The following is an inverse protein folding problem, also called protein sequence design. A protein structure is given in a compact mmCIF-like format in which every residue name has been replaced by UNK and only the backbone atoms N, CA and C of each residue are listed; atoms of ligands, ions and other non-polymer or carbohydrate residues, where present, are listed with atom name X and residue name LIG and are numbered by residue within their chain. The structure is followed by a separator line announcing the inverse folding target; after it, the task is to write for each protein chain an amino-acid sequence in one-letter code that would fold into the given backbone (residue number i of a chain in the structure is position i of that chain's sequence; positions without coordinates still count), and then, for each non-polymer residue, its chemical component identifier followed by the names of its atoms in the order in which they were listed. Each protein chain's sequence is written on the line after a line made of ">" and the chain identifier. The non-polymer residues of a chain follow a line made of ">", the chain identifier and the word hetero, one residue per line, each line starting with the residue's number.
data_IF_453386231209
#
_entry.id   IF_453386231209
#
_cell.length_a   1.000
_cell.length_b   1.000
_cell.length_c   1.000
_cell.angle_alpha   90.00
_cell.angle_beta   90.00
_cell.angle_gamma   90.00
#
_symmetry.space_group_name_H-M   'P 1'
#
loop_
_entity.id
_entity.type
_entity.pdbx_description
1 polymer ?
#
# COMPACT_ATOMS: atom_id res chain seq x y z
N UNK A 1 12.89 4.86 -13.63
CA UNK A 1 12.36 6.58 -14.70
C UNK A 1 10.80 6.10 -14.17
N UNK A 2 10.40 7.47 -13.58
CA UNK A 2 8.81 7.37 -13.21
C UNK A 2 8.40 7.66 -14.19
N UNK A 3 7.56 6.39 -15.23
CA UNK A 3 6.27 6.84 -16.57
C UNK A 3 5.61 8.02 -15.56
N UNK A 4 5.22 9.27 -15.54
CA UNK A 4 4.51 10.35 -15.42
C UNK A 4 3.42 9.85 -15.83
N UNK A 5 2.53 9.10 -14.76
CA UNK A 5 1.19 8.73 -15.53
C UNK A 5 0.26 9.61 -16.30
N UNK A 6 -0.08 9.16 -17.51
CA UNK A 6 -1.03 9.70 -18.43
C UNK A 6 -2.66 9.79 -18.27
N UNK A 7 -2.92 10.36 -17.46
CA UNK A 7 -4.48 11.12 -17.54
C UNK A 7 -5.37 10.82 -18.31
N UNK A 8 -5.07 10.71 -19.42
CA UNK A 8 -5.65 10.03 -21.47
C UNK A 8 -5.94 9.08 -21.33
N UNK A 9 -5.11 7.84 -20.65
CA UNK A 9 -5.07 6.36 -20.10
C UNK A 9 -6.05 5.81 -19.44
N UNK A 10 -6.34 6.37 -18.51
CA UNK A 10 -7.33 6.11 -17.48
C UNK A 10 -8.54 5.99 -17.55
N UNK A 11 -9.39 4.38 -17.50
CA UNK A 11 -10.07 3.37 -17.92
C UNK A 11 -11.33 4.61 -17.62
N UNK A 12 -12.14 4.59 -18.70
CA UNK A 12 -13.39 5.23 -18.92
C UNK A 12 -14.59 5.19 -17.42
N UNK A 13 -14.24 4.09 -16.68
CA UNK A 13 -14.94 4.09 -15.39
C UNK A 13 -14.46 4.96 -14.00
N UNK A 14 -12.62 5.12 -14.52
CA UNK A 14 -12.49 6.15 -12.99
C UNK A 14 -12.66 7.08 -13.80
N UNK A 15 -12.53 7.99 -15.17
CA UNK A 15 -12.58 9.59 -15.23
C UNK A 15 -13.84 9.56 -15.72
N UNK A 16 -15.25 8.91 -15.58
CA UNK A 16 -16.71 9.30 -14.84
C UNK A 16 -16.77 9.68 -14.02
N UNK A 17 -16.05 8.70 -13.00
CA UNK A 17 -15.93 9.19 -11.30
C UNK A 17 -15.29 11.09 -11.29
N UNK A 18 -13.90 10.89 -11.79
CA UNK A 18 -12.87 12.23 -11.70
C UNK A 18 -13.41 13.49 -12.58
N UNK A 19 -13.74 13.39 -13.74
CA UNK A 19 -14.27 14.43 -14.59
C UNK A 19 -12.97 15.17 -15.08
N UNK A 20 -13.40 16.60 -14.51
CA UNK A 20 -12.39 17.39 -14.85
C UNK A 20 -11.74 18.17 -13.05
N UNK A 21 -11.98 17.01 -12.19
CA UNK A 21 -10.84 18.18 -11.10
C UNK A 21 -10.44 17.76 -11.16
N UNK A 22 -9.53 19.17 -10.30
CA UNK A 22 -8.23 19.39 -9.91
C UNK A 22 -7.69 18.10 -9.33
N UNK A 23 -5.86 18.03 -9.56
CA UNK A 23 -5.12 17.15 -8.85
C UNK A 23 -4.20 17.25 -8.51
N UNK A 24 -3.57 16.68 -7.85
CA UNK A 24 -1.82 16.63 -7.53
C UNK A 24 -1.57 14.80 -7.34
N UNK A 25 -0.03 15.56 -7.60
CA UNK A 25 0.34 13.64 -7.68
C UNK A 25 1.52 13.70 -6.73
N UNK A 26 1.16 12.71 -5.53
CA UNK A 26 2.04 12.63 -4.58
C UNK A 26 3.93 11.88 -5.54
N UNK A 27 5.03 12.66 -4.50
CA UNK A 27 6.19 12.30 -4.76
C UNK A 27 6.89 11.46 -4.19
N UNK A 28 6.02 11.10 -2.36
CA UNK A 28 6.44 10.42 -1.66
C UNK A 28 6.13 8.91 -1.46
N UNK A 29 6.49 8.09 -3.11
CA UNK A 29 6.00 6.57 -3.11
C UNK A 29 7.58 5.52 -3.42
N UNK A 30 7.72 4.76 -2.39
CA UNK A 30 8.54 3.50 -2.45
C UNK A 30 8.14 2.50 -2.92
N UNK A 31 6.41 2.00 -3.72
CA UNK A 31 6.08 1.07 -3.79
C UNK A 31 5.78 1.10 -5.39
N UNK A 32 6.61 2.05 -6.59
CA UNK A 32 6.28 1.75 -7.62
C UNK A 32 5.02 2.17 -7.90
N UNK A 33 3.87 2.72 -7.28
CA UNK A 33 2.56 3.09 -7.14
C UNK A 33 2.20 4.55 -7.82
N UNK A 34 1.89 4.79 -8.58
CA UNK A 34 1.02 6.68 -8.84
C UNK A 34 0.47 6.80 -7.72
N UNK A 35 0.60 7.65 -7.01
CA UNK A 35 -0.93 7.98 -5.95
C UNK A 35 -1.60 9.95 -6.71
N UNK A 36 -2.56 9.67 -7.10
CA UNK A 36 -3.41 11.40 -7.48
C UNK A 36 -4.22 11.42 -6.17
N UNK A 37 -4.18 12.68 -5.74
CA UNK A 37 -4.82 13.40 -4.94
C UNK A 37 -6.20 13.95 -5.85
N UNK A 38 -6.88 14.13 -5.12
CA UNK A 38 -8.20 15.07 -5.52
C UNK A 38 -8.24 15.92 -4.24
N UNK A 39 -9.65 16.61 -4.44
CA UNK A 39 -10.44 17.24 -2.83
C UNK A 39 -10.53 16.52 -1.83
N UNK A 40 -11.05 15.49 -2.47
CA UNK A 40 -11.90 14.47 -1.22
C UNK A 40 -11.52 12.55 -1.68
N UNK A 41 -10.83 12.64 -2.94
CA UNK A 41 -10.66 11.00 -3.19
C UNK A 41 -9.26 11.23 -3.51
N UNK A 42 -8.68 9.80 -3.42
CA UNK A 42 -7.83 9.22 -4.41
C UNK A 42 -7.69 8.09 -4.97
N UNK A 43 -6.94 8.72 -5.92
CA UNK A 43 -6.85 7.27 -7.01
C UNK A 43 -5.19 7.06 -6.80
N UNK A 44 -5.01 5.53 -6.85
CA UNK A 44 -3.68 4.95 -6.45
C UNK A 44 -3.80 4.12 -8.11
N UNK A 45 -2.64 4.14 -8.43
CA UNK A 45 -2.10 3.40 -9.76
C UNK A 45 -1.02 2.51 -9.87
N UNK A 46 -1.01 1.11 -10.19
CA UNK A 46 -0.21 0.53 -9.83
C UNK A 46 -0.05 -0.54 -10.56
N UNK A 47 1.20 -1.43 -10.98
CA UNK A 47 1.06 -2.57 -11.61
C UNK A 47 0.17 -3.73 -11.04
N UNK A 48 -0.45 -4.33 -11.69
CA UNK A 48 -1.39 -5.55 -11.44
C UNK A 48 -0.53 -6.65 -10.91
N UNK A 49 -0.95 -7.31 -9.45
CA UNK A 49 0.20 -8.10 -9.21
C UNK A 49 -0.50 -8.88 -7.92
N UNK A 50 -0.15 -10.15 -7.35
CA UNK A 50 -0.64 -10.87 -6.18
C UNK A 50 -1.33 -9.91 -5.17
N UNK A 51 -0.26 -8.56 -4.51
CA UNK A 51 0.09 -7.72 -3.90
C UNK A 51 -0.76 -6.44 -3.91
N UNK A 52 -1.10 -6.05 -5.06
CA UNK A 52 -1.98 -4.77 -5.94
C UNK A 52 -3.25 -5.48 -5.41
N UNK A 53 -3.84 -6.45 -5.86
CA UNK A 53 -5.17 -7.31 -5.79
C UNK A 53 -5.63 -7.41 -4.33
N UNK A 54 -4.47 -7.85 -3.55
CA UNK A 54 -4.69 -8.34 -1.97
C UNK A 54 -5.50 -6.87 -1.19
N UNK A 55 -4.80 -5.54 -1.96
CA UNK A 55 -5.30 -4.51 -1.37
C UNK A 55 -7.22 -4.02 -1.37
N UNK A 56 -7.11 -4.24 -2.35
CA UNK A 56 -8.52 -3.68 -2.93
C UNK A 56 -9.58 -4.79 -1.84
N UNK A 57 -9.09 -6.04 -1.87
CA UNK A 57 -10.11 -7.16 -0.84
C UNK A 57 -9.97 -6.83 0.66
N UNK A 58 -8.66 -6.63 1.26
CA UNK A 58 -8.34 -6.05 2.31
C UNK A 58 -9.63 -4.92 2.80
N UNK A 59 -9.48 -3.87 1.74
CA UNK A 59 -9.99 -2.59 1.82
C UNK A 59 -11.63 -2.80 1.97
N UNK A 60 -11.74 -3.46 1.34
CA UNK A 60 -13.39 -4.34 0.99
C UNK A 60 -14.04 -5.03 2.12
N UNK A 61 -12.77 -5.80 2.91
CA UNK A 61 -13.00 -6.92 3.85
C UNK A 61 -12.88 -5.69 5.51
N UNK A 62 -12.10 -4.72 5.45
CA UNK A 62 -12.19 -3.99 6.53
C UNK A 62 -13.31 -2.62 7.11
N UNK A 63 -13.76 -2.51 5.68
CA UNK A 63 -14.97 -1.39 6.13
C UNK A 63 -16.13 -1.77 6.65
N UNK A 64 -16.61 -0.79 7.26
CA UNK A 64 -17.22 -0.78 7.92
C UNK A 64 -16.64 -1.47 10.15
N UNK A 65 -15.34 -2.40 9.93
CA UNK A 65 -14.66 -1.93 11.03
C UNK A 65 -13.34 -1.34 11.48
N UNK A 66 -12.94 -0.79 10.93
CA UNK A 66 -12.38 0.01 10.81
C UNK A 66 -12.55 1.80 10.13
N UNK A 67 -11.71 2.71 10.81
CA UNK A 67 -11.84 4.25 9.63
C UNK A 67 -10.33 3.89 8.40
N UNK A 68 -11.33 3.15 7.32
CA UNK A 68 -10.60 3.28 5.99
C UNK A 68 -11.00 3.57 4.90
N UNK A 69 -10.04 3.96 4.12
CA UNK A 69 -10.94 4.77 2.83
C UNK A 69 -11.86 4.07 2.20
N UNK A 70 -12.89 4.45 1.74
CA UNK A 70 -14.00 3.43 1.15
C UNK A 70 -13.96 3.82 -0.34
N UNK A 71 -13.83 2.38 -0.99
CA UNK A 71 -13.31 2.00 -2.33
C UNK A 71 -14.66 2.59 -3.19
N UNK A 72 -14.80 3.86 -4.21
CA UNK A 72 -15.64 4.47 -4.79
C UNK A 72 -15.37 3.58 -6.60
N UNK A 73 -13.95 3.21 -6.58
CA UNK A 73 -13.96 2.66 -8.20
C UNK A 73 -13.18 1.46 -8.16
N UNK A 74 -12.87 0.51 -8.85
CA UNK A 74 -11.75 -0.09 -9.03
C UNK A 74 -11.98 -1.15 -10.39
N UNK A 75 -10.48 -0.51 -11.35
CA UNK A 75 -10.88 -1.13 -12.53
C UNK A 75 -9.68 -1.89 -12.51
N UNK A 76 -9.44 -2.66 -13.18
CA UNK A 76 -8.13 -3.78 -13.57
C UNK A 76 -8.06 -3.66 -14.98
N UNK A 77 -7.46 -2.66 -15.16
CA UNK A 77 -7.14 -2.96 -17.08
C UNK A 77 -5.75 -2.65 -17.36
N UNK A 78 -5.40 -3.56 -18.81
CA UNK A 78 -4.32 -3.16 -19.61
C UNK A 78 -2.73 -4.14 -18.66
N UNK A 79 -3.04 -4.60 -17.56
CA UNK A 79 -1.71 -5.02 -16.73
C UNK A 79 -1.40 -4.00 -15.61
N UNK A 80 -2.82 -3.08 -14.91
CA UNK A 80 -2.46 -2.27 -14.27
C UNK A 80 -4.06 -2.01 -13.26
N UNK A 81 -3.90 -2.35 -11.97
CA UNK A 81 -4.91 -1.91 -11.24
C UNK A 81 -5.10 -0.32 -10.87
N UNK A 82 -6.45 0.02 -10.85
CA UNK A 82 -6.84 1.33 -10.56
C UNK A 82 -7.60 1.51 -9.63
N UNK A 83 -6.97 2.05 -8.83
CA UNK A 83 -8.48 1.93 -7.14
C UNK A 83 -8.26 3.68 -6.87
N UNK A 84 -9.74 3.96 -7.31
CA UNK A 84 -10.07 5.46 -6.93
C UNK A 84 -11.15 5.21 -5.45
N UNK A 85 -10.46 5.85 -4.00
CA UNK A 85 -10.97 5.63 -2.72
C UNK A 85 -11.26 7.21 -2.27
N UNK A 86 -12.17 6.51 -1.23
CA UNK A 86 -12.09 8.48 -0.40
C UNK A 86 -10.87 8.73 0.55
N UNK A 87 -11.12 10.12 0.31
CA UNK A 87 -9.69 10.48 1.08
C UNK A 87 -10.05 10.58 2.53
N UNK A 88 -9.48 10.12 3.23
CA UNK A 88 -9.34 9.93 4.79
C UNK A 88 -9.18 11.80 5.78
N UNK A 89 -10.40 11.80 6.12
CA UNK A 89 -9.80 13.29 7.11
C UNK A 89 -8.69 13.24 7.98
N UNK A 90 -7.96 14.03 8.06
CA UNK A 90 -7.40 14.63 9.16
C UNK A 90 -5.55 14.41 8.60
N UNK A 91 -5.03 14.71 9.78
CA UNK A 91 -3.18 14.66 8.93
C UNK A 91 -2.60 13.44 9.22
N UNK A 92 -1.44 13.05 8.89
CA UNK A 92 -0.59 11.65 8.84
C UNK A 92 0.18 12.34 10.56
N UNK A 93 0.14 10.84 10.84
CA UNK A 93 0.38 10.76 12.39
C UNK A 93 2.11 11.51 12.11
N UNK A 94 2.88 11.09 11.08
CA UNK A 94 4.00 11.52 11.38
C UNK A 94 4.61 12.98 10.67
N UNK A 95 3.26 13.75 10.57
CA UNK A 95 3.21 15.43 10.33
C UNK A 95 4.11 15.99 11.40
N UNK A 96 4.89 16.49 11.00
CA UNK A 96 5.99 17.73 11.85
C UNK A 96 4.86 18.40 13.40
N UNK A 97 3.64 19.15 13.10
CA UNK A 97 2.94 19.06 14.44
C UNK A 97 2.59 18.09 14.95
N UNK A 98 2.34 17.24 14.68
CA UNK A 98 2.46 15.75 15.63
C UNK A 98 3.52 15.21 16.12
N UNK A 99 4.28 14.97 15.08
CA UNK A 99 5.91 14.81 15.86
C UNK A 99 6.77 15.62 16.52
N UNK A 100 5.63 17.24 17.33
CA UNK A 100 6.02 17.65 18.12
C UNK A 100 5.61 17.39 19.72
N UNK A 101 4.41 16.40 19.65
CA UNK A 101 3.98 15.75 21.03
C UNK A 101 4.22 14.36 20.70
N UNK A 102 5.44 13.93 21.30
CA UNK A 102 5.68 12.28 20.80
C UNK A 102 4.68 11.28 21.66
N UNK A 103 3.99 12.03 23.21
CA UNK A 103 3.43 11.31 23.77
C UNK A 103 2.08 10.63 23.23
N UNK A 104 1.64 12.01 22.89
CA UNK A 104 0.07 11.94 21.88
C UNK A 104 0.42 10.83 20.81
N UNK A 105 1.35 11.00 19.76
CA UNK A 105 1.80 10.32 18.81
C UNK A 105 1.81 8.86 19.11
N UNK A 106 2.64 8.51 20.38
CA UNK A 106 2.48 6.58 20.96
C UNK A 106 1.44 6.45 21.12
N UNK A 107 -0.03 7.45 22.28
CA UNK A 107 -1.03 7.24 22.82
C UNK A 107 -1.77 6.71 21.44
N UNK A 108 -1.92 7.56 20.27
CA UNK A 108 -2.45 7.37 19.25
C UNK A 108 -1.89 6.21 18.22
N UNK A 109 -0.81 5.67 18.08
CA UNK A 109 -0.41 4.46 17.72
C UNK A 109 -0.96 3.06 18.62
N UNK A 110 -0.78 3.24 19.60
CA UNK A 110 -1.15 2.07 20.39
C UNK A 110 -2.89 2.02 20.45
N UNK A 111 -3.20 2.96 20.58
CA UNK A 111 -4.98 2.81 20.22
C UNK A 111 -5.29 2.76 19.01
N UNK A 112 -4.62 2.44 17.95
CA UNK A 112 -4.95 2.78 16.28
C UNK A 112 -4.25 0.82 16.52
N UNK A 113 -3.94 0.30 17.08
CA UNK A 113 -2.94 -1.05 17.02
C UNK A 113 -4.06 -1.67 18.12
N UNK A 114 -4.14 -1.13 19.08
CA UNK A 114 -5.64 -1.89 20.41
C UNK A 114 -6.59 -2.35 19.12
N UNK A 115 -7.36 -0.98 18.25
CA UNK A 115 -8.45 -1.41 17.42
C UNK A 115 -7.85 -2.57 16.05
N UNK A 116 -6.86 -2.51 15.76
CA UNK A 116 -6.75 -3.32 14.56
C UNK A 116 -6.77 -5.23 15.21
N UNK A 117 -5.91 -4.84 16.12
CA UNK A 117 -6.08 -6.31 16.91
C UNK A 117 -7.83 -6.64 17.31
N UNK A 118 -8.81 -5.88 17.91
CA UNK A 118 -10.19 -6.19 18.25
C UNK A 118 -10.83 -6.67 17.29
N UNK A 119 -10.13 -6.33 15.64
CA UNK A 119 -11.03 -7.56 14.66
C UNK A 119 -11.04 -8.76 14.61
N UNK A 120 -12.42 -9.38 13.99
CA UNK A 120 -12.47 -10.63 14.19
C UNK A 120 -12.05 -11.26 12.52
N UNK A 121 -10.77 -12.10 12.50
CA UNK A 121 -10.16 -12.33 11.45
C UNK A 121 -10.78 -13.91 10.92
N UNK A 122 -11.32 -14.43 11.66
CA UNK A 122 -12.44 -15.62 10.71
C UNK A 122 -12.34 -15.87 9.43
N UNK A 123 -12.74 -14.69 8.87
CA UNK A 123 -13.11 -14.27 7.69
C UNK A 123 -12.38 -13.50 7.27
N UNK A 124 -11.22 -13.41 7.30
CA UNK A 124 -10.14 -12.51 6.64
C UNK A 124 -10.00 -13.41 5.41
N UNK A 125 -9.70 -12.87 4.28
CA UNK A 125 -9.90 -12.92 2.88
C UNK A 125 -8.08 -13.43 2.83
N UNK A 126 -7.42 -12.85 3.48
CA UNK A 126 -5.83 -13.15 3.76
C UNK A 126 -5.24 -13.81 4.47
N UNK A 127 -3.99 -14.68 4.44
CA UNK A 127 -3.70 -14.82 5.58
C UNK A 127 -1.61 -14.11 5.73
N UNK A 128 -1.24 -13.35 6.71
CA UNK A 128 -0.02 -12.59 6.84
C UNK A 128 0.83 -13.70 7.32
N UNK A 129 0.73 -14.88 7.89
CA UNK A 129 1.31 -15.56 8.60
C UNK A 129 3.00 -16.38 7.57
N UNK A 130 3.58 -16.50 8.67
CA UNK A 130 4.69 -16.24 8.27
C UNK A 130 5.18 -17.27 6.81
N UNK A 131 4.78 -18.31 7.36
CA UNK A 131 4.79 -19.56 6.33
C UNK A 131 4.87 -19.06 4.82
N UNK A 132 3.05 -18.61 4.63
CA UNK A 132 2.80 -17.63 3.53
C UNK A 132 3.46 -16.71 2.96
N UNK A 133 3.94 -15.88 3.95
CA UNK A 133 4.83 -14.63 3.52
C UNK A 133 6.15 -14.85 2.67
N UNK A 134 6.82 -16.42 3.61
CA UNK A 134 7.97 -16.84 3.30
C UNK A 134 8.11 -17.24 1.64
N UNK A 135 6.67 -17.77 1.06
CA UNK A 135 6.64 -18.13 0.14
C UNK A 135 5.86 -17.54 -0.93
N UNK A 136 5.77 -16.13 -0.63
CA UNK A 136 5.20 -14.84 -1.32
C UNK A 136 6.87 -14.25 -1.57
N UNK A 137 8.10 -14.22 -0.52
CA UNK A 137 9.10 -13.75 -0.79
C UNK A 137 9.83 -14.25 -1.57
N UNK A 138 9.93 -15.92 -1.68
CA UNK A 138 10.73 -17.02 -2.31
C UNK A 138 10.24 -16.81 -3.59
N UNK A 139 9.08 -16.58 -4.25
CA UNK A 139 8.43 -16.15 -5.31
C UNK A 139 9.37 -14.85 -6.06
N UNK A 140 9.37 -14.10 -5.04
CA UNK A 140 9.49 -12.58 -5.41
C UNK A 140 11.03 -13.11 -5.74
N UNK A 141 12.03 -13.53 -5.02
CA UNK A 141 13.49 -13.77 -5.62
C UNK A 141 13.76 -14.33 -6.70
N UNK A 142 13.01 -15.70 -7.10
CA UNK A 142 13.35 -16.83 -7.92
C UNK A 142 12.89 -16.26 -9.24
N UNK A 143 11.67 -14.78 -9.18
CA UNK A 143 12.05 -14.04 -10.95
C UNK A 143 12.14 -12.70 -10.57
N UNK A 144 13.00 -12.51 -9.78
CA UNK A 144 14.16 -11.24 -9.93
C UNK A 144 13.01 -10.31 -9.69
N UNK A 145 12.37 -9.73 -8.23
CA UNK A 145 11.30 -8.99 -8.09
C UNK A 145 11.79 -8.47 -7.35
N UNK A 146 12.90 -8.77 -6.83
CA UNK A 146 13.40 -8.30 -5.18
C UNK A 146 14.58 -7.06 -5.84
N UNK A 147 14.48 -6.19 -5.21
CA UNK A 147 15.54 -4.89 -5.62
C UNK A 147 16.65 -5.21 -3.97
N UNK A 148 17.73 -5.67 -4.63
CA UNK A 148 18.79 -5.28 -3.61
C UNK A 148 19.16 -4.43 -3.19
N UNK A 149 19.50 -3.83 -4.00
CA UNK A 149 19.78 -1.89 -3.68
C UNK A 149 19.45 -1.46 -2.40
N UNK A 150 18.36 -1.80 -2.59
CA UNK A 150 16.78 -1.33 -1.43
C UNK A 150 16.92 -1.38 -0.22
N UNK A 151 17.93 -2.97 0.05
CA UNK A 151 18.39 -3.17 1.35
C UNK A 151 18.96 -2.35 2.23
N UNK A 152 18.46 -2.35 3.82
CA UNK A 152 19.48 -1.83 5.04
C UNK A 152 20.77 -1.92 4.50
N UNK A 153 21.70 -1.59 4.88
CA UNK A 153 23.14 -1.66 4.52
C UNK A 153 24.02 -2.65 5.06
N UNK A 154 23.37 -2.94 6.11
CA UNK A 154 23.73 -4.45 7.34
C UNK A 154 23.09 -5.55 7.19
N UNK A 155 21.90 -5.55 6.14
CA UNK A 155 20.95 -6.96 5.55
C UNK A 155 21.92 -7.76 5.05
N UNK A 156 22.97 -7.55 3.75
CA UNK A 156 23.68 -8.50 2.89
C UNK A 156 25.16 -7.95 3.40
N UNK A 157 26.12 -9.06 3.42
CA UNK A 157 27.67 -9.22 3.74
C UNK A 157 27.89 -9.99 5.15
N UNK A 158 29.13 -9.23 5.50
CA UNK A 158 29.69 -10.34 6.38
C UNK A 158 29.19 -10.35 7.66
N UNK A 159 28.59 -9.22 7.84
CA UNK A 159 28.16 -9.44 9.40
C UNK A 159 25.71 -9.90 9.37
N UNK A 160 25.69 -9.89 7.89
CA UNK A 160 24.23 -9.75 7.57
C UNK A 160 24.26 -11.53 6.87
N UNK A 161 23.35 -11.64 6.08
CA UNK A 161 22.57 -12.82 5.30
C UNK A 161 23.81 -12.40 3.89
N UNK A 162 24.31 -13.55 3.92
CA UNK A 162 25.10 -13.98 2.44
C UNK A 162 24.79 -13.70 0.93
N UNK A 163 23.12 -13.51 0.99
CA UNK A 163 23.01 -13.48 0.36
C UNK A 163 21.54 -13.51 0.21
N UNK A 164 20.46 -13.32 -0.92
CA UNK A 164 19.05 -13.31 -0.59
C UNK A 164 18.24 -14.80 -0.98
N UNK A 165 19.03 -15.55 -1.08
CA UNK A 165 18.46 -17.05 -0.70
C UNK A 165 18.99 -17.43 0.60
N UNK A 166 19.64 -16.99 1.45
CA UNK A 166 20.07 -17.32 2.54
C UNK A 166 18.83 -16.17 3.29
N UNK A 167 18.60 -15.48 3.23
CA UNK A 167 17.65 -14.29 3.55
C UNK A 167 16.02 -15.35 4.00
N UNK A 168 15.70 -15.85 2.92
CA UNK A 168 14.14 -16.71 3.33
C UNK A 168 14.24 -18.28 3.78
N UNK A 169 15.37 -18.56 4.09
CA UNK A 169 15.62 -20.23 4.57
C UNK A 169 15.35 -20.04 6.52
N UNK A 170 14.36 -19.65 6.77
CA UNK A 170 14.38 -19.87 8.34
C UNK A 170 14.13 -21.22 8.82
#
# INVERSE_FOLDING_TARGET
>A
MIVMLDMNKLPSAIKDKIGELNYSVDELGCSGADIIFFDDMVLKVEKTSGQSNREYDILKWIDGRLSVPEVIEFVQENGYNYLLMSRLSGKMICSEENMRNPDFVAETLANGLKKLWSIDISHCPYSSRLDERLKDAKYNIDNGLVDVEDAEEDTFGENGFADVDRYIRF
#
